data_IF_675611925856
#
_entry.id   IF_675611925856
#
_cell.length_a   1.000
_cell.length_b   1.000
_cell.length_c   1.000
_cell.angle_alpha   90.00
_cell.angle_beta   90.00
_cell.angle_gamma   90.00
#
_symmetry.space_group_name_H-M   'P 1'
#
loop_
_entity.id
_entity.type
_entity.pdbx_description
1 polymer ?
#
# COMPACT_ATOMS: atom_id res chain seq x y z
N UNK A 1 -47.72 -55.30 22.06
CA UNK A 1 -46.60 -54.94 22.30
C UNK A 1 -45.61 -54.97 21.06
N UNK A 2 -45.39 -53.66 20.12
CA UNK A 2 -44.55 -53.37 18.80
C UNK A 2 -44.76 -52.28 19.08
N UNK A 3 -44.26 -50.95 20.04
CA UNK A 3 -43.78 -49.87 19.95
C UNK A 3 -42.99 -49.00 21.25
N UNK A 4 -41.55 -48.94 21.21
CA UNK A 4 -40.99 -48.35 21.72
C UNK A 4 -39.29 -48.87 21.47
N UNK A 5 -38.80 -48.66 20.12
CA UNK A 5 -37.68 -48.73 20.34
C UNK A 5 -36.64 -48.18 19.74
N UNK A 6 -37.53 -46.76 18.72
CA UNK A 6 -36.06 -46.05 17.61
C UNK A 6 -36.73 -44.71 17.68
N UNK A 7 -36.43 -43.73 18.71
CA UNK A 7 -36.40 -42.67 18.74
C UNK A 7 -35.62 -42.17 19.29
N UNK A 8 -34.26 -42.46 20.49
CA UNK A 8 -33.55 -41.90 21.62
C UNK A 8 -32.19 -42.25 21.12
N UNK A 9 -31.61 -42.30 19.39
CA UNK A 9 -30.15 -42.28 19.11
C UNK A 9 -30.19 -41.12 18.23
N UNK A 10 -30.79 -40.28 17.89
CA UNK A 10 -30.76 -38.86 16.54
C UNK A 10 -30.56 -38.17 16.86
N UNK A 11 -30.70 -37.67 18.45
CA UNK A 11 -30.83 -36.37 18.81
C UNK A 11 -29.24 -36.04 19.38
N UNK A 12 -28.69 -36.97 19.96
CA UNK A 12 -26.87 -36.69 20.10
C UNK A 12 -25.75 -36.25 19.42
N UNK A 13 -26.07 -36.67 18.52
CA UNK A 13 -24.79 -36.32 17.02
C UNK A 13 -25.21 -34.97 16.43
N UNK A 14 -26.54 -34.70 16.29
CA UNK A 14 -26.75 -33.16 15.53
C UNK A 14 -26.44 -32.00 16.36
N UNK A 15 -25.97 -32.23 17.32
CA UNK A 15 -25.76 -30.74 18.30
C UNK A 15 -23.65 -31.23 18.25
N UNK A 16 -23.14 -32.06 17.98
CA UNK A 16 -21.74 -31.69 18.08
C UNK A 16 -21.72 -31.69 16.49
N UNK A 17 -22.37 -31.65 15.96
CA UNK A 17 -21.81 -31.42 14.34
C UNK A 17 -22.27 -29.56 14.05
N UNK A 18 -23.42 -29.22 14.90
CA UNK A 18 -23.53 -27.72 15.04
C UNK A 18 -22.01 -27.50 15.85
N UNK A 19 -21.56 -27.77 16.60
CA UNK A 19 -20.84 -27.60 17.56
C UNK A 19 -19.49 -27.52 17.13
N UNK A 20 -19.01 -28.08 16.11
CA UNK A 20 -17.76 -28.10 15.39
C UNK A 20 -17.71 -27.35 14.79
N UNK A 21 -19.08 -27.19 13.72
CA UNK A 21 -18.75 -26.64 12.87
C UNK A 21 -18.90 -24.84 12.81
N UNK A 22 -19.27 -24.39 14.26
CA UNK A 22 -19.24 -23.15 14.59
C UNK A 22 -17.81 -22.52 15.42
N UNK A 23 -16.85 -23.81 15.94
CA UNK A 23 -15.63 -23.86 16.11
C UNK A 23 -14.30 -23.83 15.48
N UNK A 24 -14.82 -23.59 13.89
CA UNK A 24 -13.84 -22.98 13.24
C UNK A 24 -14.29 -21.54 13.25
N UNK A 25 -13.88 -20.74 13.95
CA UNK A 25 -13.60 -19.54 14.90
C UNK A 25 -12.49 -19.21 14.13
N UNK A 26 -12.07 -19.04 12.86
CA UNK A 26 -11.20 -17.63 12.39
C UNK A 26 -9.61 -17.35 13.36
N UNK A 27 -9.05 -18.24 13.34
CA UNK A 27 -7.73 -18.43 13.22
C UNK A 27 -7.09 -17.79 12.35
N UNK A 28 -7.52 -16.31 11.85
CA UNK A 28 -6.90 -15.60 10.63
C UNK A 28 -5.53 -15.41 11.59
N UNK A 29 -4.37 -15.71 10.78
CA UNK A 29 -3.27 -15.29 11.29
C UNK A 29 -3.34 -13.38 11.46
N UNK A 30 -3.35 -12.99 12.72
CA UNK A 30 -3.15 -11.78 12.57
C UNK A 30 -2.10 -10.95 11.79
N UNK A 31 -2.54 -10.58 10.98
CA UNK A 31 -0.93 -9.12 10.07
C UNK A 31 -0.77 -8.30 11.03
N UNK A 32 0.36 -8.24 10.63
CA UNK A 32 0.90 -6.96 11.93
C UNK A 32 0.78 -5.43 10.97
N UNK A 33 0.44 -4.50 11.49
CA UNK A 33 0.05 -3.17 10.89
C UNK A 33 0.82 -2.16 11.58
N UNK A 34 1.77 -1.84 10.03
CA UNK A 34 3.11 -0.55 10.12
C UNK A 34 1.96 0.48 9.82
N UNK A 35 1.85 1.29 10.71
CA UNK A 35 1.75 2.48 10.91
C UNK A 35 2.49 3.93 10.03
N UNK A 36 2.66 3.80 8.69
CA UNK A 36 4.21 5.32 7.96
C UNK A 36 3.06 6.80 7.76
N UNK A 37 3.96 7.17 8.79
CA UNK A 37 3.45 8.53 9.11
C UNK A 37 4.37 9.94 8.58
N UNK A 38 5.67 9.65 7.81
CA UNK A 38 6.52 10.50 7.42
C UNK A 38 7.81 9.55 5.99
N UNK A 39 8.10 10.15 5.15
CA UNK A 39 9.19 9.80 4.29
C UNK A 39 10.39 9.65 4.56
N UNK A 40 11.64 9.14 4.92
CA UNK A 40 12.85 9.36 4.87
C UNK A 40 13.55 9.38 3.99
N UNK A 41 14.37 10.34 3.57
CA UNK A 41 15.60 10.23 2.56
C UNK A 41 16.40 9.25 2.43
N UNK A 42 16.43 8.29 1.56
CA UNK A 42 17.14 7.25 1.21
C UNK A 42 18.25 6.98 1.76
N UNK A 43 19.12 6.43 2.64
CA UNK A 43 20.28 6.46 3.17
C UNK A 43 21.13 5.11 2.25
N UNK A 44 22.50 4.98 2.83
CA UNK A 44 23.52 3.89 2.28
C UNK A 44 22.99 2.49 2.56
N UNK A 45 22.71 2.29 3.86
CA UNK A 45 21.62 1.00 4.76
C UNK A 45 20.40 1.39 4.84
N UNK A 46 19.02 1.25 4.55
CA UNK A 46 17.90 1.28 4.75
C UNK A 46 18.14 0.71 6.20
N UNK A 47 16.66 0.64 6.94
CA UNK A 47 16.30 0.46 7.81
C UNK A 47 14.88 -0.63 7.52
N UNK A 48 14.92 -1.50 8.30
CA UNK A 48 13.57 -2.40 7.90
C UNK A 48 12.08 -1.03 8.46
N UNK A 49 11.45 -1.85 7.54
CA UNK A 49 10.09 -1.07 7.83
C UNK A 49 10.00 0.25 8.13
N UNK A 50 10.90 1.38 7.81
CA UNK A 50 11.01 2.57 6.93
C UNK A 50 10.81 2.91 5.56
N UNK A 51 9.60 3.53 5.12
CA UNK A 51 8.94 3.89 3.95
C UNK A 51 10.74 5.24 3.62
N UNK A 52 11.01 5.49 2.36
CA UNK A 52 12.07 6.38 1.71
C UNK A 52 11.07 6.75 0.48
N UNK A 53 11.75 7.97 0.40
CA UNK A 53 11.86 8.89 -1.45
C UNK A 53 13.08 7.73 -2.29
N UNK A 54 12.32 6.79 -2.75
CA UNK A 54 13.96 5.71 -3.50
C UNK A 54 13.70 6.47 -4.55
N UNK A 55 13.00 6.92 -5.19
CA UNK A 55 13.64 7.89 -6.58
C UNK A 55 12.28 8.89 -6.67
N UNK A 56 12.87 9.79 -6.66
CA UNK A 56 12.45 11.17 -6.80
C UNK A 56 13.56 11.95 -7.74
N UNK A 57 12.36 11.87 -9.11
CA UNK A 57 13.24 12.75 -10.46
C UNK A 57 12.71 13.75 -10.81
N UNK A 58 13.23 14.93 -11.13
CA UNK A 58 12.40 16.29 -11.62
C UNK A 58 11.78 17.38 -10.53
N UNK A 59 10.56 16.87 -11.00
CA UNK A 59 9.23 17.54 -10.64
C UNK A 59 8.35 16.79 -9.37
N UNK A 60 9.17 15.38 -9.19
CA UNK A 60 8.47 14.29 -8.64
C UNK A 60 8.67 15.03 -7.03
N UNK A 61 7.30 14.59 -6.50
CA UNK A 61 7.23 14.42 -4.70
C UNK A 61 6.25 13.45 -4.10
N UNK A 62 6.34 13.64 -2.90
CA UNK A 62 5.58 12.26 -2.24
C UNK A 62 5.18 13.12 -0.80
N UNK A 63 4.18 12.70 -0.42
CA UNK A 63 3.83 13.55 0.87
C UNK A 63 2.89 11.82 1.35
N UNK A 64 2.50 12.39 2.85
CA UNK A 64 0.92 11.78 3.42
C UNK A 64 0.15 12.78 4.04
N UNK A 65 -0.72 13.34 3.24
CA UNK A 65 -1.33 14.15 3.68
C UNK A 65 -2.61 13.90 4.26
N UNK A 66 -2.81 14.47 5.50
CA UNK A 66 -4.36 14.41 6.04
C UNK A 66 -5.16 14.46 5.10
N UNK A 67 -6.54 13.91 4.50
CA UNK A 67 -7.61 14.13 3.91
C UNK A 67 -8.65 14.23 4.29
N UNK A 68 -8.68 14.73 5.37
CA UNK A 68 -9.95 15.23 5.89
C UNK A 68 -10.45 16.98 5.30
N UNK A 69 -11.30 17.02 4.91
CA UNK A 69 -11.76 18.07 4.31
C UNK A 69 -11.66 18.26 2.58
N UNK A 70 -10.87 17.21 1.95
CA UNK A 70 -10.55 16.96 0.61
C UNK A 70 -12.22 17.37 -0.62
N UNK A 71 -12.83 16.29 0.39
CA UNK A 71 -14.23 15.69 0.08
C UNK A 71 -14.35 14.92 -0.89
N UNK A 72 -15.40 15.01 -1.79
CA UNK A 72 -15.43 13.76 -2.76
C UNK A 72 -15.33 12.40 -2.12
N UNK A 73 -14.72 11.21 -3.08
CA UNK A 73 -14.83 9.93 -3.14
C UNK A 73 -13.02 10.28 -2.38
N UNK A 74 -11.84 11.21 -2.54
CA UNK A 74 -10.69 10.84 -2.04
C UNK A 74 -10.92 11.19 -0.36
N UNK A 75 -11.87 12.03 0.17
CA UNK A 75 -12.20 11.98 1.62
C UNK A 75 -13.50 10.78 2.40
N UNK A 76 -14.40 10.63 1.49
CA UNK A 76 -15.37 9.65 2.19
C UNK A 76 -15.05 8.26 1.87
N UNK A 77 -14.66 7.95 1.05
CA UNK A 77 -14.11 6.47 0.59
C UNK A 77 -12.97 5.86 0.86
N UNK A 78 -11.73 6.93 1.19
CA UNK A 78 -10.66 6.45 1.65
C UNK A 78 -10.57 4.99 2.54
N UNK A 79 -9.47 4.20 2.71
CA UNK A 79 -9.40 3.26 3.70
C UNK A 79 -9.03 4.06 5.22
N UNK A 80 -9.65 3.50 6.00
CA UNK A 80 -9.22 4.17 7.54
C UNK A 80 -8.12 4.18 7.69
N UNK A 81 -7.66 4.93 8.97
CA UNK A 81 -8.10 5.79 9.39
C UNK A 81 -8.68 7.52 8.28
N UNK A 82 -7.00 8.38 8.26
CA UNK A 82 -7.60 9.58 7.71
C UNK A 82 -5.98 9.46 6.98
N UNK A 83 -5.82 9.80 6.00
CA UNK A 83 -4.38 9.77 5.37
C UNK A 83 -4.39 9.01 3.64
N UNK A 84 -3.37 9.35 3.07
CA UNK A 84 -3.04 8.51 2.77
C UNK A 84 -1.34 8.52 1.60
N UNK A 85 -0.26 8.20 1.08
CA UNK A 85 0.75 8.62 0.37
C UNK A 85 0.22 9.02 -0.53
N UNK A 86 0.71 10.00 -0.77
CA UNK A 86 0.37 11.01 -2.12
C UNK A 86 1.58 10.95 -2.84
N UNK A 87 1.78 10.42 -4.12
CA UNK A 87 2.96 10.59 -5.37
C UNK A 87 2.02 11.60 -6.66
N UNK A 88 3.21 12.79 -6.92
CA UNK A 88 3.05 13.20 -7.65
C UNK A 88 4.24 13.84 -8.83
N UNK A 89 3.69 13.88 -10.11
CA UNK A 89 5.11 13.97 -11.07
C UNK A 89 4.67 15.58 -11.58
N UNK A 90 5.72 15.68 -12.46
CA UNK A 90 5.55 17.00 -13.10
C UNK A 90 5.37 16.99 -14.62
N UNK A 91 5.73 17.93 -15.61
CA UNK A 91 4.99 18.11 -16.94
C UNK A 91 6.44 17.22 -17.41
N UNK A 92 7.16 17.05 -16.91
CA UNK A 92 8.46 16.50 -18.30
C UNK A 92 8.12 14.69 -17.86
N UNK A 93 9.06 14.24 -19.26
CA UNK A 93 8.71 12.82 -19.44
C UNK A 93 9.88 11.88 -18.32
N UNK A 94 10.94 13.28 -17.66
CA UNK A 94 11.62 12.57 -17.00
C UNK A 94 11.29 12.22 -15.36
N UNK A 95 10.28 12.96 -15.08
CA UNK A 95 9.14 13.50 -13.56
C UNK A 95 9.19 11.80 -13.30
N UNK A 96 9.16 11.50 -12.06
CA UNK A 96 8.94 10.42 -11.55
C UNK A 96 8.95 10.75 -10.06
N UNK A 97 8.14 9.70 -9.77
CA UNK A 97 7.72 9.92 -7.77
C UNK A 97 7.61 8.26 -7.45
N UNK A 98 8.32 7.84 -6.36
CA UNK A 98 8.54 6.34 -6.07
C UNK A 98 9.20 6.31 -4.72
N UNK A 99 8.34 5.72 -3.39
CA UNK A 99 8.48 5.42 -2.44
C UNK A 99 8.60 4.17 -1.51
N UNK A 100 9.26 3.63 -1.34
CA UNK A 100 9.57 2.21 -1.10
C UNK A 100 10.13 1.81 0.40
N UNK A 101 10.09 0.68 0.75
CA UNK A 101 10.73 0.17 2.34
C UNK A 101 11.54 -1.27 1.76
N UNK A 102 12.71 -1.53 2.42
CA UNK A 102 13.92 -2.26 1.76
C UNK A 102 14.20 -2.94 3.30
N UNK A 103 14.31 -4.37 3.05
CA UNK A 103 14.84 -5.17 4.07
C UNK A 103 15.28 -6.66 3.35
N UNK A 104 14.63 -7.93 4.28
CA UNK A 104 14.64 -9.23 3.71
C UNK A 104 13.37 -9.52 3.68
N UNK A 105 12.88 -9.77 2.83
CA UNK A 105 10.94 -9.89 2.99
C UNK A 105 11.04 -11.70 2.31
N UNK A 106 12.07 -11.83 2.58
CA UNK A 106 11.84 -13.72 2.30
C UNK A 106 12.18 -13.82 0.87
N UNK A 107 12.21 -15.43 0.40
CA UNK A 107 12.55 -16.33 -0.53
C UNK A 107 11.86 -15.46 -1.83
N UNK A 108 12.31 -15.08 -2.74
CA UNK A 108 11.44 -15.10 -4.15
C UNK A 108 10.78 -16.08 -4.80
N UNK A 109 11.40 -17.14 -4.62
CA UNK A 109 10.73 -18.12 -5.06
C UNK A 109 9.15 -18.34 -4.61
N UNK A 110 9.00 -18.14 -2.67
CA UNK A 110 8.14 -18.09 -2.53
C UNK A 110 6.90 -17.51 -2.58
N UNK A 111 7.86 -15.77 -2.86
CA UNK A 111 7.04 -14.89 -2.71
C UNK A 111 6.34 -14.97 -4.25
N UNK A 112 6.89 -15.38 -5.41
CA UNK A 112 6.42 -15.28 -6.48
C UNK A 112 5.49 -16.51 -7.02
N UNK A 113 5.35 -17.54 -6.46
CA UNK A 113 4.42 -19.22 -6.39
C UNK A 113 3.29 -18.92 -5.10
N UNK A 114 3.26 -18.15 -4.16
CA UNK A 114 2.56 -18.44 -3.05
C UNK A 114 2.53 -17.15 -2.34
N UNK A 115 3.29 -16.28 -2.59
CA UNK A 115 2.96 -14.95 -1.89
C UNK A 115 1.66 -14.03 -2.66
N UNK A 116 0.54 -13.51 -1.33
CA UNK A 116 -0.24 -12.46 -1.62
C UNK A 116 0.12 -10.76 -1.22
N UNK A 117 -0.10 -10.24 -2.54
CA UNK A 117 0.30 -8.34 -2.32
C UNK A 117 -1.11 -8.02 -2.51
N UNK A 118 -1.18 -7.01 -2.00
CA UNK A 118 -1.92 -5.49 -2.48
C UNK A 118 -2.11 -4.65 -1.77
N UNK A 119 -2.98 -3.80 -2.55
CA UNK A 119 -3.08 -2.00 -2.27
C UNK A 119 -4.23 -1.98 -2.54
N UNK A 120 -4.55 -0.15 -1.84
CA UNK A 120 -5.31 0.69 -2.34
C UNK A 120 -5.06 1.67 -3.32
N UNK A 121 -5.60 2.14 -4.30
CA UNK A 121 -5.08 3.14 -4.91
C UNK A 121 -6.04 4.27 -5.08
N UNK A 122 -5.98 5.65 -5.31
CA UNK A 122 -6.90 6.69 -6.15
C UNK A 122 -6.06 7.25 -7.15
N UNK A 123 -6.53 7.19 -8.19
CA UNK A 123 -6.16 8.64 -9.60
C UNK A 123 -7.07 9.65 -9.34
N UNK A 124 -6.09 10.99 -8.79
CA UNK A 124 -7.06 12.06 -9.09
C UNK A 124 -7.11 12.76 -11.05
N UNK A 125 -8.56 13.10 -10.89
CA UNK A 125 -8.65 13.21 -12.47
C UNK A 125 -8.01 14.95 -12.53
N UNK A 126 -8.13 15.91 -11.29
CA UNK A 126 -7.48 16.66 -11.77
C UNK A 126 -6.04 17.09 -12.70
N UNK A 127 -5.54 17.74 -13.44
CA UNK A 127 -4.01 17.49 -14.17
C UNK A 127 -3.19 16.25 -14.66
N UNK A 128 -4.78 15.23 -14.76
CA UNK A 128 -3.76 14.57 -15.53
C UNK A 128 -2.78 14.23 -17.01
N UNK A 129 -1.85 14.19 -17.35
CA UNK A 129 -1.27 13.91 -18.47
C UNK A 129 -1.59 12.80 -19.22
N UNK A 130 -1.69 11.57 -18.14
CA UNK A 130 -1.68 10.30 -18.85
C UNK A 130 -2.89 9.27 -17.85
N UNK A 131 -3.57 9.24 -19.06
CA UNK A 131 -5.33 8.62 -18.94
C UNK A 131 -5.18 7.03 -18.13
N UNK A 132 -3.93 6.53 -18.59
CA UNK A 132 -3.59 5.18 -18.41
C UNK A 132 -2.69 4.86 -16.64
N UNK A 133 -1.63 6.05 -16.56
CA UNK A 133 -0.76 5.99 -15.52
C UNK A 133 -1.68 5.83 -14.33
N UNK A 134 -1.51 4.61 -13.16
CA UNK A 134 -1.65 4.40 -11.85
C UNK A 134 -0.73 4.60 -11.14
N UNK A 135 -0.64 4.57 -9.62
CA UNK A 135 0.34 3.88 -8.51
C UNK A 135 0.50 2.42 -8.63
N UNK A 136 1.67 2.23 -9.05
CA UNK A 136 2.23 0.26 -9.50
C UNK A 136 2.90 -0.13 -8.55
N UNK A 137 2.47 -0.95 -8.03
CA UNK A 137 3.11 -2.04 -7.04
C UNK A 137 4.56 -2.47 -7.63
N UNK A 138 5.34 -2.46 -6.93
CA UNK A 138 6.89 -3.02 -7.37
C UNK A 138 7.48 -3.76 -6.33
N UNK A 139 8.02 -5.03 -6.79
CA UNK A 139 9.05 -5.80 -5.77
C UNK A 139 10.23 -6.00 -6.09
N UNK A 140 11.02 -5.77 -5.91
CA UNK A 140 12.61 -5.71 -6.27
C UNK A 140 13.10 -7.21 -5.55
N UNK A 141 13.99 -7.80 -6.56
CA UNK A 141 14.39 -9.25 -6.14
C UNK A 141 16.05 -8.87 -6.60
N UNK A 142 16.84 -9.89 -5.50
CA UNK A 142 18.25 -9.95 -5.42
C UNK A 142 18.72 -10.97 -5.32
N UNK A 143 19.82 -11.88 -5.75
CA UNK A 143 20.12 -13.05 -5.55
C UNK A 143 21.65 -13.14 -4.73
N UNK A 144 22.11 -12.77 -3.85
CA UNK A 144 23.44 -12.66 -2.93
C UNK A 144 24.28 -13.10 -3.24
N UNK A 145 25.26 -12.89 -3.97
CA UNK A 145 26.46 -13.51 -4.73
C UNK A 145 26.38 -14.28 -5.88
N UNK A 146 25.40 -14.29 -5.96
CA UNK A 146 24.81 -14.57 -8.07
C UNK A 146 25.78 -13.86 -9.11
N UNK A 147 26.12 -14.76 -10.05
CA UNK A 147 26.71 -14.29 -11.01
C UNK A 147 26.23 -13.55 -12.33
N UNK A 148 26.06 -12.67 -12.58
CA UNK A 148 25.08 -12.24 -13.67
C UNK A 148 24.94 -11.08 -13.52
N UNK A 149 23.44 -10.96 -14.14
CA UNK A 149 22.17 -9.81 -14.11
C UNK A 149 21.19 -10.68 -12.49
N UNK A 150 21.77 -10.60 -11.23
CA UNK A 150 21.37 -11.23 -10.36
C UNK A 150 20.28 -10.27 -9.61
N UNK A 151 19.79 -9.07 -9.97
CA UNK A 151 19.02 -8.21 -9.79
C UNK A 151 17.47 -7.67 -10.60
N UNK A 152 16.58 -7.38 -10.23
CA UNK A 152 15.63 -6.44 -10.81
C UNK A 152 14.54 -5.80 -10.35
N UNK A 153 13.55 -5.43 -10.62
CA UNK A 153 12.14 -5.13 -10.43
C UNK A 153 10.72 -5.70 -11.00
N UNK A 154 10.16 -6.30 -10.78
CA UNK A 154 8.95 -6.26 -10.71
C UNK A 154 7.71 -5.46 -10.81
N UNK A 155 7.41 -4.60 -11.94
CA UNK A 155 6.44 -3.79 -11.51
C UNK A 155 4.97 -3.96 -11.92
N UNK A 156 3.99 -3.99 -11.41
CA UNK A 156 2.55 -4.15 -11.11
C UNK A 156 1.85 -2.98 -11.94
N UNK A 157 0.86 -3.65 -12.84
CA UNK A 157 0.55 -2.30 -13.79
C UNK A 157 -0.99 -2.45 -13.70
N UNK A 158 -1.78 -2.45 -12.64
CA UNK A 158 -3.07 -3.01 -12.66
C UNK A 158 -4.40 -2.36 -13.45
N UNK A 159 -3.81 -1.53 -14.73
CA UNK A 159 -4.35 -1.04 -15.47
C UNK A 159 -3.56 -1.07 -16.90
N UNK A 160 -3.37 -2.49 -17.14
CA UNK A 160 -2.49 -2.34 -18.47
C UNK A 160 -3.01 -2.22 -19.97
N UNK A 161 -1.74 -1.39 -20.24
CA UNK A 161 -2.06 -0.56 -21.99
C UNK A 161 -1.95 -1.52 -22.97
N UNK A 162 -2.58 -2.58 -23.55
CA UNK A 162 -2.46 -2.89 -25.28
C UNK A 162 -3.38 -2.25 -26.33
N UNK A 163 -2.61 -2.70 -27.26
CA UNK A 163 -3.48 -2.44 -28.31
C UNK A 163 -4.57 -3.28 -29.25
N UNK A 164 -4.54 -4.74 -28.96
CA UNK A 164 -5.90 -5.47 -29.51
C UNK A 164 -6.87 -5.60 -28.19
N UNK A 165 -7.99 -5.34 -27.87
CA UNK A 165 -8.84 -5.64 -26.44
C UNK A 165 -8.44 -4.03 -25.36
N UNK A 166 -7.59 -2.87 -25.65
CA UNK A 166 -7.90 -1.77 -25.34
C UNK A 166 -7.11 -1.82 -24.26
N UNK A 167 -6.96 -0.26 -24.30
CA UNK A 167 -6.51 1.01 -23.04
C UNK A 167 -7.78 1.11 -21.89
N UNK A 168 -7.57 0.34 -20.87
CA UNK A 168 -8.63 0.35 -20.09
C UNK A 168 -8.12 1.48 -19.47
N UNK A 169 -9.18 2.55 -18.82
CA UNK A 169 -8.41 3.96 -18.74
C UNK A 169 -8.68 3.51 -17.19
N UNK A 170 -7.74 4.44 -16.39
CA UNK A 170 -7.75 4.48 -14.72
C UNK A 170 -9.05 4.47 -14.28
N UNK A 171 -9.65 3.88 -13.42
CA UNK A 171 -10.83 4.72 -12.63
C UNK A 171 -10.30 6.09 -12.21
N UNK A 172 -10.69 6.97 -12.42
CA UNK A 172 -10.14 8.73 -11.89
C UNK A 172 -11.46 8.60 -10.46
N UNK A 173 -11.13 9.31 -9.71
CA UNK A 173 -11.52 9.80 -8.66
C UNK A 173 -12.20 8.84 -7.94
N UNK A 174 -12.15 7.72 -7.87
CA UNK A 174 -12.28 6.95 -6.85
C UNK A 174 -11.07 5.42 -6.34
N UNK A 175 -11.27 5.04 -5.23
CA UNK A 175 -10.71 4.24 -4.81
C UNK A 175 -10.62 2.72 -5.11
N UNK A 176 -9.57 2.17 -5.53
CA UNK A 176 -9.51 0.85 -5.75
C UNK A 176 -9.09 -0.05 -5.01
N UNK A 177 -8.90 -1.37 -5.03
CA UNK A 177 -8.61 -2.22 -3.80
C UNK A 177 -8.27 -3.20 -4.87
N UNK A 178 -6.89 -3.33 -4.85
CA UNK A 178 -5.83 -4.68 -5.51
C UNK A 178 -5.57 -5.32 -4.64
N UNK A 179 -6.15 -6.89 -5.49
CA UNK A 179 -5.18 -8.15 -4.61
C UNK A 179 -4.43 -8.88 -5.53
N UNK A 180 -2.78 -9.25 -5.27
CA UNK A 180 -2.33 -9.76 -6.24
C UNK A 180 -1.86 -11.16 -5.63
N UNK A 181 -2.42 -12.18 -6.71
CA UNK A 181 -2.00 -13.45 -5.76
C UNK A 181 -0.85 -14.08 -7.51
N UNK A 182 -0.32 -15.42 -7.28
CA UNK A 182 0.18 -15.77 -8.41
C UNK A 182 0.07 -15.66 -9.52
N UNK A 183 -1.19 -16.06 -9.57
CA UNK A 183 -1.97 -15.90 -10.92
C UNK A 183 -2.54 -14.30 -11.64
N UNK A 184 -2.45 -13.28 -10.87
CA UNK A 184 -2.63 -12.57 -11.56
C UNK A 184 -2.16 -12.23 -12.16
N UNK A 185 -3.13 -11.33 -13.79
CA UNK A 185 -2.19 -11.44 -14.77
C UNK A 185 -1.85 -12.51 -15.86
N UNK A 186 -2.32 -13.76 -15.62
CA UNK A 186 -1.92 -14.84 -15.94
C UNK A 186 -3.09 -14.61 -17.52
N UNK A 187 -2.03 -15.59 -17.95
CA UNK A 187 -2.96 -16.94 -19.43
C UNK A 187 -4.16 -15.75 -20.27
N UNK A 188 -4.31 -14.86 -20.34
CA UNK A 188 -5.43 -14.31 -21.09
C UNK A 188 -5.88 -12.98 -20.66
N UNK A 189 -5.46 -12.68 -19.01
CA UNK A 189 -6.21 -11.61 -18.75
C UNK A 189 -5.40 -10.23 -19.22
N UNK A 190 -5.93 -9.58 -19.94
CA UNK A 190 -5.50 -8.46 -20.58
C UNK A 190 -5.25 -6.68 -19.86
N UNK A 191 -5.96 -6.88 -18.78
CA UNK A 191 -6.54 -5.62 -18.03
C UNK A 191 -5.47 -5.25 -17.14
N UNK A 192 -4.45 -6.26 -16.37
CA UNK A 192 -3.83 -6.35 -15.32
C UNK A 192 -1.99 -7.10 -15.13
N UNK A 193 -1.12 -6.60 -14.83
CA UNK A 193 -0.04 -7.72 -14.67
C UNK A 193 1.37 -7.28 -14.37
N UNK A 194 2.66 -8.33 -14.84
CA UNK A 194 3.18 -7.72 -14.14
C UNK A 194 4.25 -7.41 -15.37
N UNK A 195 5.71 -6.40 -15.43
CA UNK A 195 6.95 -6.26 -16.50
C UNK A 195 8.02 -6.44 -15.78
N UNK A 196 8.81 -6.99 -16.21
CA UNK A 196 9.98 -6.94 -15.66
C UNK A 196 11.42 -5.76 -16.44
N UNK A 197 12.00 -5.63 -15.11
CA UNK A 197 13.30 -4.37 -15.90
C UNK A 197 14.49 -4.95 -16.22
N UNK A 198 14.61 -6.04 -16.18
CA UNK A 198 15.83 -6.89 -16.62
C UNK A 198 16.49 -7.58 -14.91
N UNK A 199 16.93 -8.75 -15.38
CA UNK A 199 17.58 -9.90 -14.41
C UNK A 199 17.53 -11.55 -14.62
N UNK A 200 17.61 -11.96 -14.14
CA UNK A 200 17.65 -13.26 -14.06
C UNK A 200 17.50 -13.97 -15.47
N UNK A 201 18.79 -13.40 -16.24
CA UNK A 201 18.69 -14.09 -17.34
C UNK A 201 17.52 -13.58 -18.47
N UNK A 202 16.89 -12.89 -18.09
CA UNK A 202 15.80 -11.97 -18.60
C UNK A 202 15.96 -10.99 -19.15
N UNK A 203 15.49 -10.37 -20.21
CA UNK A 203 15.53 -9.21 -20.94
C UNK A 203 14.81 -7.97 -20.08
N UNK A 204 15.03 -6.76 -20.12
CA UNK A 204 13.87 -5.97 -19.78
C UNK A 204 12.77 -5.43 -20.94
N UNK A 205 11.64 -5.54 -20.34
CA UNK A 205 9.76 -5.48 -21.09
C UNK A 205 9.84 -4.05 -21.68
N UNK A 206 10.91 -3.09 -20.69
CA UNK A 206 10.85 -1.75 -21.13
C UNK A 206 9.34 -1.10 -20.95
N UNK A 207 8.51 -1.62 -19.77
CA UNK A 207 7.09 -1.28 -19.43
C UNK A 207 6.15 -1.65 -20.28
N UNK A 208 6.69 -3.07 -20.66
CA UNK A 208 5.89 -3.49 -22.13
C UNK A 208 5.39 -4.83 -22.19
N UNK A 209 4.98 -5.75 -22.91
CA UNK A 209 5.00 -6.83 -23.34
C UNK A 209 6.21 -7.44 -23.12
N UNK A 210 6.28 -8.81 -22.75
CA UNK A 210 5.14 -9.56 -22.24
C UNK A 210 5.08 -9.33 -20.66
N UNK A 211 3.52 -8.70 -20.63
CA UNK A 211 2.98 -8.77 -19.18
C UNK A 211 2.73 -10.45 -18.82
N UNK A 212 3.03 -10.78 -17.16
CA UNK A 212 2.66 -11.87 -16.87
C UNK A 212 2.52 -11.87 -15.68
N UNK A 213 1.86 -12.75 -15.01
CA UNK A 213 1.68 -13.21 -13.61
C UNK A 213 3.05 -13.26 -12.64
N UNK A 214 3.08 -13.45 -11.54
CA UNK A 214 4.38 -13.69 -10.67
C UNK A 214 4.34 -15.45 -10.73
N UNK A 215 3.60 -16.21 -10.73
CA UNK A 215 4.32 -17.58 -11.47
C UNK A 215 4.83 -17.80 -12.78
N UNK A 216 3.81 -17.02 -13.79
CA UNK A 216 4.57 -17.25 -15.17
C UNK A 216 6.27 -16.48 -14.98
N UNK A 217 6.52 -15.28 -14.04
CA UNK A 217 7.72 -14.58 -14.06
C UNK A 217 8.71 -15.63 -13.58
N UNK A 218 8.31 -16.37 -12.39
CA UNK A 218 9.07 -17.40 -11.36
C UNK A 218 9.28 -18.39 -11.91
N UNK A 219 8.60 -18.97 -13.11
CA UNK A 219 9.00 -20.52 -13.98
C UNK A 219 10.04 -19.92 -15.04
N UNK A 220 9.72 -18.67 -15.52
CA UNK A 220 10.95 -18.02 -16.41
C UNK A 220 12.14 -17.75 -15.45
N UNK A 221 12.01 -17.13 -14.22
CA UNK A 221 13.52 -16.80 -13.37
C UNK A 221 14.15 -18.13 -12.90
N UNK A 222 13.48 -19.56 -13.09
CA UNK A 222 13.87 -20.94 -12.52
C UNK A 222 14.54 -21.36 -13.66
N UNK A 223 14.82 -20.54 -14.90
CA UNK A 223 16.05 -21.30 -15.65
C UNK A 223 17.41 -20.67 -15.23
N UNK A 224 17.32 -19.73 -14.60
CA UNK A 224 18.65 -19.36 -14.18
C UNK A 224 18.74 -19.63 -12.82
N UNK A 225 19.86 -20.40 -12.26
CA UNK A 225 20.32 -20.91 -10.79
C UNK A 225 20.73 -20.17 -10.08
N UNK A 226 20.83 -18.76 -10.12
CA UNK A 226 21.02 -17.96 -8.95
C UNK A 226 19.16 -17.18 -8.40
N UNK A 227 18.65 -17.51 -9.30
CA UNK A 227 16.88 -17.55 -9.11
C UNK A 227 16.73 -18.30 -7.09
N UNK A 228 17.25 -19.22 -7.30
CA UNK A 228 16.97 -20.24 -6.37
C UNK A 228 17.54 -19.69 -4.95
N UNK A 229 18.14 -18.51 -4.85
CA UNK A 229 18.60 -17.96 -3.65
C UNK A 229 18.14 -16.27 -3.83
N UNK A 230 17.57 -16.01 -4.61
CA UNK A 230 16.82 -14.89 -4.49
C UNK A 230 15.68 -14.29 -3.58
N UNK A 231 15.92 -13.40 -3.24
CA UNK A 231 15.26 -12.71 -2.01
C UNK A 231 14.28 -11.46 -2.50
N UNK A 232 13.31 -11.23 -1.82
CA UNK A 232 12.43 -9.97 -2.08
C UNK A 232 13.11 -8.86 -0.61
N UNK A 233 13.99 -8.13 -1.65
CA UNK A 233 14.60 -7.12 -0.76
C UNK A 233 14.11 -5.75 -0.94
N UNK A 234 12.72 -5.55 -1.48
CA UNK A 234 12.25 -4.38 -1.61
C UNK A 234 10.81 -4.21 -2.59
N UNK A 235 9.60 -3.34 -1.67
CA UNK A 235 8.64 -3.19 -1.97
C UNK A 235 8.94 -1.77 -1.99
N UNK A 236 8.25 -1.33 -3.79
CA UNK A 236 7.36 0.55 -3.63
C UNK A 236 6.52 0.34 -4.11
N UNK A 237 5.80 1.91 -4.40
CA UNK A 237 4.95 2.00 -4.87
C UNK A 237 5.70 3.40 -5.67
N UNK A 238 4.92 3.24 -7.38
CA UNK A 238 5.47 4.59 -8.19
C UNK A 238 5.02 4.89 -8.68
N UNK A 239 4.97 6.36 -9.38
CA UNK A 239 4.25 6.75 -10.31
C UNK A 239 6.14 7.07 -11.43
N UNK A 240 5.71 5.92 -12.66
CA UNK A 240 6.93 5.87 -13.32
C UNK A 240 6.91 7.13 -14.25
N UNK A 241 8.13 7.37 -15.19
CA UNK A 241 8.86 8.04 -15.95
C UNK A 241 7.47 8.18 -17.47
N UNK A 242 7.25 8.98 -18.49
CA UNK A 242 6.53 9.29 -19.26
C UNK A 242 4.79 9.53 -18.97
N UNK A 243 4.48 9.54 -17.50
CA UNK A 243 3.37 9.78 -16.67
C UNK A 243 3.36 11.04 -16.34
N UNK A 244 3.19 11.59 -17.00
CA UNK A 244 2.62 13.54 -16.62
C UNK A 244 1.90 14.00 -16.50
N UNK A 245 1.95 15.10 -15.25
CA UNK A 245 1.47 15.63 -14.23
C UNK A 245 0.04 14.66 -13.57
N UNK A 246 0.63 13.76 -13.12
CA UNK A 246 -0.11 12.81 -12.13
C UNK A 246 -0.04 13.15 -11.31
N UNK A 247 -1.36 12.80 -10.54
CA UNK A 247 -1.48 13.22 -8.84
C UNK A 247 -2.56 11.70 -8.37
N UNK A 248 -1.07 10.49 -7.86
CA UNK A 248 -2.16 9.64 -7.28
C UNK A 248 -2.03 9.38 -5.81
N UNK A 249 -2.89 8.58 -5.52
CA UNK A 249 -2.96 8.18 -3.50
C UNK A 249 -2.91 6.65 -3.84
N UNK A 250 -1.88 6.30 -2.63
CA UNK A 250 -2.03 4.84 -2.50
C UNK A 250 -2.27 4.63 -0.83
N UNK A 251 -2.71 3.72 -0.61
CA UNK A 251 -2.84 3.18 1.11
C UNK A 251 -2.62 1.38 1.29
N UNK A 252 -2.53 1.08 2.56
CA UNK A 252 -3.03 -0.89 3.01
C UNK A 252 -1.70 -1.06 2.03
N UNK A 253 -0.60 -1.22 1.78
CA UNK A 253 0.25 -1.90 1.18
C UNK A 253 0.17 -3.12 1.90
N UNK A 254 0.00 -4.15 1.18
CA UNK A 254 -0.23 -5.60 1.98
C UNK A 254 0.87 -6.39 1.52
N UNK A 255 1.60 -7.40 2.38
CA UNK A 255 2.28 -7.89 1.65
C UNK A 255 2.49 -9.81 2.76
N UNK A 256 1.71 -10.70 2.00
CA UNK A 256 2.19 -11.97 2.57
C UNK A 256 2.85 -12.87 2.33
N UNK A 257 3.87 -13.09 2.70
CA UNK A 257 4.83 -14.36 2.39
C UNK A 257 4.83 -15.76 3.24
N UNK A 258 4.71 -16.50 2.55
CA UNK A 258 5.00 -17.95 3.98
C UNK A 258 5.78 -18.17 4.14
N UNK A 259 6.37 -17.76 5.96
CA UNK A 259 7.91 -17.79 5.89
C UNK A 259 8.96 -16.64 5.44
N UNK A 260 8.00 -15.70 5.23
CA UNK A 260 8.64 -14.27 4.98
C UNK A 260 8.30 -13.49 5.87
N UNK A 261 8.10 -12.30 5.07
CA UNK A 261 6.98 -10.85 5.40
C UNK A 261 5.65 -10.92 6.01
N UNK A 262 4.48 -11.17 6.60
CA UNK A 262 3.35 -10.57 7.01
C UNK A 262 2.86 -9.74 7.69
N UNK A 263 2.93 -8.28 6.48
CA UNK A 263 2.26 -6.55 6.92
C UNK A 263 1.93 -6.15 6.26
N UNK A 264 1.05 -5.36 6.90
CA UNK A 264 0.07 -4.21 6.35
C UNK A 264 0.92 -2.88 6.71
N UNK A 265 1.13 -2.40 5.50
CA UNK A 265 1.62 -0.47 5.39
C UNK A 265 0.35 0.00 5.59
N UNK A 266 -0.33 1.12 6.52
CA UNK A 266 -1.18 1.83 6.60
C UNK A 266 -0.46 3.65 6.86
N UNK A 267 -1.11 4.15 5.99
CA UNK A 267 -0.42 5.69 5.51
C UNK A 267 -1.05 6.86 5.88
N UNK A 268 -0.63 7.00 7.78
CA UNK A 268 -1.62 8.04 8.13
C UNK A 268 -0.89 9.07 8.54
N UNK A 269 -1.87 10.41 8.51
CA UNK A 269 -1.49 11.68 8.38
C UNK A 269 -0.77 11.76 10.24
N UNK A 270 -0.12 12.20 10.23
CA UNK A 270 0.34 12.68 11.99
C UNK A 270 -0.96 13.91 11.95
N UNK A 271 -1.72 13.84 12.93
CA UNK A 271 -2.57 14.93 13.50
C UNK A 271 -1.49 16.53 13.09
N UNK A 272 -2.15 17.12 12.93
CA UNK A 272 -1.03 18.16 13.50
C UNK A 272 -1.30 18.51 15.23
N UNK A 273 -0.57 18.68 16.23
CA UNK A 273 -1.03 19.02 17.45
C UNK A 273 -1.60 20.26 17.24
N UNK A 274 -3.10 19.92 17.80
CA UNK A 274 -4.19 20.63 17.37
C UNK A 274 -3.15 22.30 18.16
N UNK A 275 -3.50 23.44 17.66
CA UNK A 275 -3.34 24.56 17.93
C UNK A 275 -4.37 25.21 19.23
N UNK A 276 -5.61 24.62 19.01
CA UNK A 276 -6.71 24.34 19.96
C UNK A 276 -6.39 24.23 21.47
N UNK A 277 -5.18 23.34 21.88
CA UNK A 277 -4.52 23.31 23.38
C UNK A 277 -3.84 24.89 23.67
N UNK A 278 -3.19 25.39 22.71
CA UNK A 278 -2.62 26.23 23.03
C UNK A 278 -3.21 27.90 23.02
N UNK A 279 -4.14 27.57 22.04
CA UNK A 279 -5.18 29.14 21.68
C UNK A 279 -6.23 29.15 23.26
N UNK A 280 -7.09 27.75 23.50
CA UNK A 280 -7.90 27.99 24.55
C UNK A 280 -6.75 28.14 26.08
N UNK A 281 -5.57 27.98 26.09
CA UNK A 281 -4.78 28.31 27.17
C UNK A 281 -4.38 29.86 26.85
N UNK A 282 -4.01 30.13 25.84
CA UNK A 282 -4.13 31.91 25.68
C UNK A 282 -5.00 32.94 26.23
N UNK A 283 -6.27 32.02 25.57
CA UNK A 283 -7.42 32.46 25.96
C UNK A 283 -8.05 32.78 27.53
N UNK A 284 -7.75 31.59 28.23
CA UNK A 284 -8.13 31.14 29.80
C UNK A 284 -6.66 31.87 30.62
N UNK A 285 -5.88 32.39 30.04
CA UNK A 285 -4.77 32.99 30.58
C UNK A 285 -5.09 34.47 30.31
N UNK A 286 -4.99 34.92 29.67
CA UNK A 286 -6.29 36.57 29.62
C UNK A 286 -7.16 36.61 29.92
N UNK A 287 -8.05 35.83 29.98
CA UNK A 287 -9.39 36.13 30.48
C UNK A 287 -9.40 35.90 31.72
N UNK A 288 -8.20 35.16 32.66
CA UNK A 288 -8.30 35.03 33.64
C UNK A 288 -7.40 36.46 34.07
N UNK A 289 -6.48 37.20 33.31
CA UNK A 289 -5.67 37.90 34.12
C UNK A 289 -6.67 39.57 33.86
N UNK A 290 -7.53 39.54 32.78
CA UNK A 290 -8.77 40.50 32.89
C UNK A 290 -9.72 40.24 33.75
N UNK A 291 -10.50 39.42 34.74
CA UNK A 291 -11.05 39.30 35.74
C UNK A 291 -9.94 39.58 36.70
N UNK A 292 -9.02 39.25 36.89
CA UNK A 292 -7.98 39.89 38.10
C UNK A 292 -7.79 41.70 38.27
N UNK A 293 -7.79 41.73 37.35
CA UNK A 293 -7.88 43.44 37.44
C UNK A 293 -8.97 43.67 37.58
N UNK A 294 -9.93 43.80 36.77
CA UNK A 294 -11.61 43.79 37.30
C UNK A 294 -11.97 44.22 39.13
N UNK A 295 -11.60 42.88 39.57
CA UNK A 295 -11.35 42.50 41.49
C UNK A 295 -10.98 43.19 41.87
N UNK A 296 -9.71 43.74 41.70
CA UNK A 296 -8.88 44.78 42.07
C UNK A 296 -9.47 45.95 42.37
N UNK A 297 -9.72 46.74 41.07
CA UNK A 297 -9.86 47.96 40.53
C UNK A 297 -11.54 48.04 41.57
N UNK A 298 -12.36 47.20 41.80
CA UNK A 298 -13.85 47.39 42.65
C UNK A 298 -13.71 47.41 43.95
N UNK A 299 -12.44 47.27 44.71
CA UNK A 299 -11.96 47.17 46.12
C UNK A 299 -11.51 48.44 46.52
N UNK A 300 -11.48 49.24 45.06
CA UNK A 300 -10.92 50.69 45.89
C UNK A 300 -11.98 52.03 45.79
N UNK A 301 -12.91 51.47 45.10
CA UNK A 301 -14.42 52.69 45.48
C UNK A 301 -15.38 52.00 46.10
N UNK A 302 -15.35 51.45 47.55
CA UNK A 302 -15.66 50.94 48.68
C UNK A 302 -15.34 51.58 49.56
N UNK A 303 -14.45 52.24 49.46
CA UNK A 303 -13.93 53.32 50.90
C UNK A 303 -13.82 54.90 50.40
N UNK A 304 -15.10 55.30 50.96
CA UNK A 304 -15.78 56.40 51.11
C UNK A 304 -16.72 56.85 52.16
#
# INVERSE_FOLDING_TARGET
MKKLLIETVASNSLCYLIALSLAVCLCGTAHAVVVVNSFSALPATPNDNVWYLSDMRGAGTASIPDLTGEGGNLEFSQPLPTGAAKLTTGASVNDKAEVGTFGDFGSAVTALNSGTFGYSYYKQSVGDGNAFAAPSLKLTLFADGGTGDNYGTLVYEPNWNQGTGGSSAVPMDAWQNISITSSTGSGADPSEGWWWTGGFEQGNTAGGPPIKSLGEWATLFSADSDFANARVVGVSVGVGTYNLSQTGYFDNVSIAISGGLNETFDFQAVPEPSAFLFGGLVCSVLGGNYLRKRFKAGKQTAEV
#
